data_IF_431841175981
#
_entry.id   IF_431841175981
#
_cell.length_a   1.000
_cell.length_b   1.000
_cell.length_c   1.000
_cell.angle_alpha   90.00
_cell.angle_beta   90.00
_cell.angle_gamma   90.00
#
_symmetry.space_group_name_H-M   'P 1'
#
loop_
_entity.id
_entity.type
_entity.pdbx_description
1 polymer ?
#
# COMPACT_ATOMS: atom_id res chain seq x y z
N UNK A 1 18.66 -7.93 58.84
CA UNK A 1 19.39 -7.55 60.15
C UNK A 1 20.48 -6.22 59.59
N UNK A 2 20.58 -5.60 60.25
CA UNK A 2 21.20 -3.90 60.32
C UNK A 2 22.74 -3.89 59.91
N UNK A 3 23.12 -2.83 59.33
CA UNK A 3 24.11 -2.14 60.03
C UNK A 3 24.66 -1.72 58.34
N UNK A 4 24.18 0.03 58.43
CA UNK A 4 25.06 1.15 59.14
C UNK A 4 26.92 0.64 58.13
N UNK A 5 27.49 1.97 57.35
CA UNK A 5 26.78 3.10 57.20
C UNK A 5 28.21 3.76 58.16
N UNK A 6 29.38 4.59 57.54
CA UNK A 6 30.15 5.43 58.29
C UNK A 6 30.82 6.14 57.00
N UNK A 7 30.85 7.40 56.75
CA UNK A 7 31.49 8.68 56.33
C UNK A 7 32.42 9.04 56.94
N UNK A 8 33.25 10.20 56.08
CA UNK A 8 34.29 10.96 56.87
C UNK A 8 35.66 10.85 55.87
N UNK A 9 35.95 11.34 54.97
CA UNK A 9 36.15 12.97 55.08
C UNK A 9 37.59 12.78 55.01
N UNK A 10 38.37 14.19 54.36
CA UNK A 10 39.52 15.00 55.00
C UNK A 10 40.98 14.75 54.10
N UNK A 11 41.22 15.72 53.35
CA UNK A 11 42.52 16.44 53.44
C UNK A 11 43.31 16.77 52.04
N UNK A 12 43.61 17.95 51.98
CA UNK A 12 45.22 18.40 52.14
C UNK A 12 46.04 18.27 51.10
N UNK A 13 45.88 19.13 49.84
CA UNK A 13 46.98 19.99 49.64
C UNK A 13 48.36 19.35 49.10
N UNK A 14 49.01 19.76 47.84
CA UNK A 14 50.47 20.10 47.28
C UNK A 14 51.28 19.50 47.07
N UNK A 15 51.76 19.33 45.59
CA UNK A 15 53.08 19.49 45.00
C UNK A 15 53.38 18.34 44.14
N UNK A 16 54.07 18.92 43.31
CA UNK A 16 54.58 18.03 42.22
C UNK A 16 54.22 18.38 40.19
N UNK A 17 55.17 19.25 39.83
CA UNK A 17 55.35 19.17 38.40
C UNK A 17 56.01 18.28 37.79
N UNK A 18 55.95 17.49 36.75
CA UNK A 18 56.77 17.07 35.94
C UNK A 18 55.66 17.03 34.83
N UNK A 19 56.57 16.66 33.42
CA UNK A 19 56.07 17.44 32.22
C UNK A 19 55.38 16.69 31.21
N UNK A 20 54.53 17.67 30.57
CA UNK A 20 53.89 17.25 29.33
C UNK A 20 54.94 17.40 27.95
N UNK A 21 54.79 15.82 28.02
CA UNK A 21 55.58 15.42 26.32
C UNK A 21 54.65 14.66 25.77
N UNK A 22 54.40 15.57 24.55
CA UNK A 22 53.39 15.60 23.39
C UNK A 22 53.27 14.12 22.67
N UNK A 23 52.38 13.63 22.57
CA UNK A 23 52.27 12.59 21.72
C UNK A 23 50.43 13.00 20.66
N UNK A 24 50.82 13.22 19.56
CA UNK A 24 50.28 13.11 18.75
C UNK A 24 48.74 12.10 18.46
N UNK A 25 47.39 12.37 18.26
CA UNK A 25 46.59 11.14 17.84
C UNK A 25 46.23 11.46 16.58
N UNK A 26 46.04 10.07 16.19
CA UNK A 26 45.61 10.70 14.33
C UNK A 26 44.65 11.00 14.17
N UNK A 27 44.92 11.95 13.17
CA UNK A 27 43.18 11.90 12.08
C UNK A 27 42.61 11.22 11.68
N UNK A 28 41.15 10.94 11.73
CA UNK A 28 40.37 10.25 11.34
C UNK A 28 40.16 10.53 9.70
N UNK A 29 40.02 10.29 8.55
CA UNK A 29 39.53 10.55 7.65
C UNK A 29 38.51 11.35 7.63
N UNK A 30 38.91 12.88 6.86
CA UNK A 30 38.05 13.82 6.60
C UNK A 30 36.56 13.51 6.19
N UNK A 31 35.29 13.55 6.32
CA UNK A 31 33.89 13.37 6.11
C UNK A 31 33.43 14.01 5.01
N UNK A 32 33.84 13.40 3.86
CA UNK A 32 33.36 14.06 2.19
C UNK A 32 32.11 14.64 2.58
N UNK A 33 31.52 15.46 2.15
CA UNK A 33 30.62 16.55 2.19
C UNK A 33 29.44 15.21 1.41
N UNK A 34 28.53 14.49 1.51
CA UNK A 34 27.22 13.92 0.82
C UNK A 34 26.63 14.48 -0.29
N UNK A 35 26.72 15.94 -0.61
CA UNK A 35 26.25 16.83 -1.46
C UNK A 35 26.67 16.28 -2.77
N UNK A 36 27.87 15.37 -3.08
CA UNK A 36 28.44 15.62 -4.30
C UNK A 36 27.96 14.04 -5.19
N UNK A 37 27.27 12.84 -4.27
CA UNK A 37 26.71 12.09 -5.03
C UNK A 37 24.77 12.03 -5.62
N UNK A 38 24.27 13.43 -4.69
CA UNK A 38 23.01 13.17 -4.91
C UNK A 38 22.81 13.85 -6.43
N UNK A 39 23.97 14.76 -6.50
CA UNK A 39 24.43 15.91 -7.93
C UNK A 39 24.29 14.82 -9.24
N UNK A 40 25.14 13.85 -9.31
CA UNK A 40 25.63 13.28 -10.16
C UNK A 40 24.12 11.81 -10.66
N UNK A 41 24.02 11.30 -9.49
CA UNK A 41 22.75 10.51 -9.28
C UNK A 41 21.25 11.30 -10.14
N UNK A 42 20.77 12.36 -9.80
CA UNK A 42 19.77 13.48 -10.42
C UNK A 42 20.03 13.21 -11.57
N UNK A 43 21.34 13.86 -12.56
CA UNK A 43 21.65 14.32 -14.20
C UNK A 43 21.58 13.35 -14.86
N UNK A 44 21.99 11.54 -14.01
CA UNK A 44 21.83 10.45 -14.84
C UNK A 44 20.13 10.62 -14.89
N UNK A 45 19.39 10.49 -14.03
CA UNK A 45 17.80 10.33 -13.98
C UNK A 45 17.32 11.48 -14.77
N UNK A 46 17.40 13.09 -14.92
CA UNK A 46 17.14 14.18 -15.83
C UNK A 46 17.52 13.23 -17.04
N UNK A 47 18.77 12.74 -17.33
CA UNK A 47 19.35 12.69 -18.90
C UNK A 47 18.16 11.49 -19.14
N UNK A 48 18.28 10.46 -18.38
CA UNK A 48 17.36 8.71 -19.07
C UNK A 48 16.06 9.13 -19.35
N UNK A 49 14.89 10.05 -17.81
CA UNK A 49 14.01 10.64 -17.98
C UNK A 49 14.01 11.21 -19.64
N UNK A 50 14.57 12.35 -20.19
CA UNK A 50 14.79 13.25 -21.23
C UNK A 50 14.43 11.92 -22.65
N UNK A 51 15.31 11.48 -22.09
CA UNK A 51 15.64 10.19 -23.39
C UNK A 51 14.55 9.29 -23.55
N UNK A 52 14.12 8.65 -22.89
CA UNK A 52 12.60 7.84 -22.77
C UNK A 52 11.38 8.89 -23.58
N UNK A 53 11.32 9.92 -23.05
CA UNK A 53 10.49 10.96 -23.24
C UNK A 53 10.66 11.14 -24.60
N UNK A 54 11.40 11.94 -25.35
CA UNK A 54 11.65 11.52 -26.52
C UNK A 54 11.57 10.61 -27.42
N UNK A 55 11.83 9.16 -27.10
CA UNK A 55 11.94 8.26 -27.73
C UNK A 55 10.17 7.78 -28.06
N UNK A 56 9.57 7.65 -26.82
CA UNK A 56 8.77 6.52 -26.81
C UNK A 56 6.78 8.02 -26.90
N UNK A 57 7.53 8.88 -26.31
CA UNK A 57 6.33 10.31 -26.57
C UNK A 57 6.04 10.93 -28.37
N UNK A 58 7.56 11.43 -28.67
CA UNK A 58 7.50 11.75 -29.85
C UNK A 58 7.46 13.02 -29.95
N UNK A 59 6.52 13.38 -31.32
CA UNK A 59 6.18 15.12 -30.82
C UNK A 59 6.88 16.14 -30.59
N UNK A 60 6.61 16.96 -29.40
CA UNK A 60 7.24 18.21 -29.18
C UNK A 60 8.60 17.80 -27.86
N UNK A 61 8.19 16.78 -27.59
CA UNK A 61 9.24 15.91 -26.90
C UNK A 61 10.44 15.40 -27.59
N UNK A 62 10.59 15.74 -28.98
CA UNK A 62 11.51 15.45 -29.55
C UNK A 62 12.56 16.50 -30.19
N UNK A 63 12.14 18.05 -29.83
CA UNK A 63 12.67 19.27 -29.79
C UNK A 63 12.62 19.96 -28.73
N UNK A 64 12.77 19.19 -27.39
CA UNK A 64 12.93 19.55 -25.63
C UNK A 64 14.42 19.30 -25.50
N UNK A 65 14.83 20.31 -25.47
CA UNK A 65 16.66 20.13 -24.77
C UNK A 65 16.34 19.64 -23.62
N UNK A 66 18.09 18.81 -22.91
CA UNK A 66 17.87 18.16 -21.63
C UNK A 66 18.00 19.37 -20.70
N UNK A 67 18.02 20.42 -20.71
CA UNK A 67 18.79 21.75 -19.86
C UNK A 67 16.91 22.19 -19.75
N UNK A 68 15.98 21.92 -20.45
CA UNK A 68 14.64 22.51 -20.56
C UNK A 68 13.51 21.50 -20.02
N UNK A 69 13.70 20.25 -19.72
CA UNK A 69 13.12 19.59 -19.23
C UNK A 69 12.81 19.56 -17.56
N UNK A 70 11.76 19.99 -17.52
CA UNK A 70 11.42 19.81 -16.04
C UNK A 70 10.87 17.98 -15.93
N UNK A 71 11.88 17.84 -14.58
CA UNK A 71 11.69 16.66 -14.15
C UNK A 71 11.88 16.60 -12.74
N UNK A 72 10.34 16.88 -12.00
CA UNK A 72 10.33 16.45 -10.91
C UNK A 72 9.90 15.73 -9.85
N UNK A 73 10.58 15.23 -9.02
CA UNK A 73 10.51 13.92 -7.92
C UNK A 73 8.87 13.83 -7.27
N UNK A 74 8.36 12.56 -7.69
CA UNK A 74 7.14 13.34 -7.09
C UNK A 74 6.84 11.72 -6.05
N UNK A 75 6.17 12.31 -4.55
CA UNK A 75 6.27 11.62 -3.45
C UNK A 75 5.55 9.99 -3.79
N UNK A 76 5.81 9.01 -3.51
CA UNK A 76 5.20 7.60 -4.13
C UNK A 76 5.76 6.72 -3.07
N UNK A 77 4.60 5.30 -3.01
CA UNK A 77 4.82 4.31 -2.08
C UNK A 77 6.37 3.89 -2.24
N UNK A 78 6.68 3.09 -1.26
CA UNK A 78 7.63 2.61 -0.88
C UNK A 78 9.11 1.64 -1.42
N UNK A 79 8.13 1.17 -2.89
CA UNK A 79 8.98 0.47 -3.75
C UNK A 79 9.47 0.94 -5.13
N UNK A 80 8.83 2.33 -5.15
CA UNK A 80 9.29 2.52 -6.49
C UNK A 80 9.34 4.17 -7.33
N UNK A 81 10.41 4.46 -7.61
CA UNK A 81 10.66 5.66 -8.02
C UNK A 81 9.94 6.72 -9.26
N UNK A 82 9.65 7.32 -8.85
CA UNK A 82 8.52 8.74 -10.05
C UNK A 82 8.85 9.91 -9.65
N UNK A 83 8.55 9.99 -11.20
CA UNK A 83 9.19 11.30 -11.50
C UNK A 83 8.10 12.25 -12.74
N UNK A 84 7.46 13.05 -12.28
CA UNK A 84 6.90 14.26 -13.07
C UNK A 84 7.47 14.62 -14.33
N UNK A 85 7.31 14.70 -15.63
CA UNK A 85 8.40 15.08 -16.76
C UNK A 85 7.37 15.98 -17.16
N UNK A 86 7.74 17.31 -17.25
CA UNK A 86 6.97 17.98 -18.23
C UNK A 86 7.41 18.93 -19.49
N UNK A 87 7.14 19.06 -20.45
CA UNK A 87 7.14 20.17 -21.45
C UNK A 87 7.21 21.72 -21.06
N UNK A 88 8.06 22.04 -21.64
CA UNK A 88 8.37 23.16 -21.70
C UNK A 88 6.73 24.50 -22.48
N UNK A 89 6.65 25.61 -20.91
CA UNK A 89 5.35 26.21 -21.72
C UNK A 89 5.59 26.78 -22.98
N UNK A 90 6.61 26.99 -23.25
CA UNK A 90 7.00 27.68 -24.94
C UNK A 90 7.05 27.23 -25.97
N UNK A 91 6.74 25.33 -25.50
CA UNK A 91 6.95 24.37 -26.99
C UNK A 91 4.78 23.84 -26.83
N UNK A 92 4.32 24.01 -28.40
CA UNK A 92 3.32 23.70 -28.60
C UNK A 92 3.37 22.19 -28.49
N UNK A 93 2.35 21.32 -28.45
CA UNK A 93 2.28 19.80 -28.98
C UNK A 93 2.28 20.06 -30.57
N UNK A 94 2.58 18.88 -31.18
CA UNK A 94 3.03 18.36 -32.59
C UNK A 94 1.30 17.59 -32.90
N UNK A 95 1.23 16.80 -31.90
CA UNK A 95 -0.39 16.09 -32.01
C UNK A 95 -1.18 15.86 -30.68
N UNK A 96 -1.20 14.81 -30.57
CA UNK A 96 -1.99 14.28 -29.17
C UNK A 96 -0.70 13.93 -28.03
N UNK A 97 0.41 13.87 -27.92
CA UNK A 97 1.28 13.70 -27.48
C UNK A 97 1.06 14.27 -25.72
N UNK A 98 0.83 13.80 -24.71
CA UNK A 98 1.00 14.23 -23.90
C UNK A 98 1.56 15.51 -23.00
N UNK A 99 1.98 16.34 -22.70
CA UNK A 99 2.26 17.33 -22.03
C UNK A 99 3.27 17.28 -20.82
N UNK A 100 2.36 16.52 -19.67
CA UNK A 100 2.96 15.82 -18.79
C UNK A 100 3.00 14.12 -18.72
N UNK A 101 3.34 14.01 -18.18
CA UNK A 101 3.74 12.30 -17.92
C UNK A 101 4.50 11.77 -16.58
N UNK A 102 4.08 10.65 -16.26
CA UNK A 102 4.76 9.95 -15.21
C UNK A 102 5.49 9.37 -14.81
N UNK A 103 6.98 9.62 -14.66
CA UNK A 103 7.87 8.37 -15.49
C UNK A 103 7.66 7.28 -14.01
N UNK A 104 7.77 6.15 -14.04
CA UNK A 104 7.92 5.59 -12.86
C UNK A 104 9.08 4.06 -13.46
N UNK A 105 9.72 3.79 -12.37
CA UNK A 105 11.19 3.69 -12.99
C UNK A 105 11.16 2.34 -11.36
N UNK A 106 11.13 0.90 -12.08
CA UNK A 106 10.96 -0.22 -11.53
C UNK A 106 12.58 -0.11 -10.17
N UNK A 107 12.51 -0.44 -9.00
CA UNK A 107 12.82 -0.47 -8.07
C UNK A 107 14.11 -1.88 -8.17
N UNK A 108 14.95 -1.48 -7.80
CA UNK A 108 16.25 -2.93 -7.46
C UNK A 108 15.89 -4.17 -7.08
N UNK A 109 14.68 -3.94 -6.58
CA UNK A 109 13.56 -5.43 -6.08
C UNK A 109 12.42 -5.19 -6.56
N UNK A 110 13.06 -5.59 -8.28
CA UNK A 110 11.59 -6.35 -9.04
C UNK A 110 12.21 -7.51 -8.83
N UNK A 111 10.85 -8.40 -8.62
CA UNK A 111 10.50 -9.67 -8.54
C UNK A 111 10.54 -10.34 -9.83
N UNK A 112 10.72 -11.46 -10.42
CA UNK A 112 11.47 -11.76 -11.37
C UNK A 112 10.90 -11.65 -12.95
N UNK A 113 11.32 -12.18 -13.77
CA UNK A 113 10.38 -12.02 -14.89
C UNK A 113 8.80 -11.90 -15.38
N UNK A 114 8.36 -12.91 -14.70
CA UNK A 114 7.02 -13.22 -14.81
C UNK A 114 6.22 -12.21 -14.11
N UNK A 115 6.61 -11.55 -12.92
CA UNK A 115 5.70 -10.76 -12.38
C UNK A 115 5.48 -9.39 -13.35
N UNK A 116 6.63 -8.94 -14.20
CA UNK A 116 6.85 -8.17 -14.57
C UNK A 116 6.06 -8.02 -15.88
N UNK A 117 6.00 -9.26 -16.86
CA UNK A 117 4.71 -9.60 -17.54
C UNK A 117 3.92 -9.36 -17.22
N UNK A 118 3.57 -9.81 -16.13
CA UNK A 118 1.96 -9.93 -15.48
C UNK A 118 1.30 -8.91 -15.46
N UNK A 119 2.53 -7.58 -14.55
CA UNK A 119 2.27 -6.13 -14.34
C UNK A 119 2.10 -5.73 -15.78
N UNK A 120 2.99 -5.85 -16.55
CA UNK A 120 2.79 -4.61 -17.74
C UNK A 120 1.66 -5.31 -18.56
N UNK A 121 1.31 -6.49 -18.12
CA UNK A 121 -0.12 -6.81 -19.31
C UNK A 121 -1.50 -6.28 -18.78
N UNK A 122 -1.75 -6.21 -17.25
CA UNK A 122 -2.39 -5.95 -15.99
C UNK A 122 -2.60 -4.23 -16.49
N UNK A 123 -1.63 -3.37 -16.55
CA UNK A 123 -1.09 -1.93 -16.56
C UNK A 123 -2.03 -1.74 -17.89
N UNK A 124 -1.31 -2.35 -19.41
CA UNK A 124 -2.22 -1.92 -20.43
C UNK A 124 -3.62 -2.37 -20.95
N UNK A 125 -4.23 -3.43 -20.17
CA UNK A 125 -5.67 -3.53 -20.37
C UNK A 125 -6.33 -2.42 -19.43
N UNK A 126 -5.66 -2.07 -17.84
CA UNK A 126 -6.13 -1.00 -17.18
C UNK A 126 -6.55 0.25 -17.59
N UNK A 127 -5.62 0.48 -18.60
CA UNK A 127 -5.33 2.38 -19.22
C UNK A 127 -6.11 1.81 -20.55
N UNK A 128 -6.14 0.72 -21.49
CA UNK A 128 -7.40 0.71 -22.33
C UNK A 128 -8.90 1.01 -22.42
N UNK A 129 -9.17 0.25 -20.69
CA UNK A 129 -10.89 0.47 -20.48
C UNK A 129 -10.68 1.64 -19.52
N UNK A 130 -9.96 2.28 -18.93
CA UNK A 130 -10.27 3.62 -18.58
C UNK A 130 -10.28 3.65 -17.27
N UNK A 131 -9.72 2.68 -16.86
CA UNK A 131 -9.62 1.94 -15.68
C UNK A 131 -8.30 2.84 -14.40
N UNK A 132 -7.61 3.25 -15.07
CA UNK A 132 -6.28 3.19 -14.69
C UNK A 132 -5.29 4.42 -15.39
N UNK A 133 -4.30 5.07 -14.91
CA UNK A 133 -3.47 5.79 -16.30
C UNK A 133 -3.02 5.35 -17.54
N UNK A 134 -3.18 6.41 -18.28
CA UNK A 134 -3.04 5.98 -19.41
C UNK A 134 -1.22 5.51 -19.79
N UNK A 135 -1.16 4.48 -20.42
CA UNK A 135 -0.02 3.55 -20.45
C UNK A 135 0.41 4.51 -22.11
N UNK A 136 1.79 5.32 -22.18
CA UNK A 136 2.36 5.54 -22.97
C UNK A 136 3.90 5.30 -23.49
N UNK A 137 4.51 4.30 -22.43
CA UNK A 137 5.88 3.26 -23.03
C UNK A 137 6.04 2.03 -21.96
N UNK A 138 6.81 1.63 -22.29
CA UNK A 138 7.69 0.33 -21.41
C UNK A 138 8.87 -0.19 -22.06
N UNK A 139 9.52 -0.26 -20.73
CA UNK A 139 11.21 -0.51 -21.11
C UNK A 139 11.87 -1.03 -19.94
N UNK A 140 12.59 -1.83 -20.20
CA UNK A 140 13.22 -2.48 -19.29
C UNK A 140 13.65 -1.88 -17.56
N UNK A 141 13.75 -0.54 -17.54
CA UNK A 141 13.57 -0.15 -16.37
C UNK A 141 12.69 0.24 -15.64
N UNK A 142 11.27 0.27 -16.52
CA UNK A 142 10.09 1.15 -16.46
C UNK A 142 9.00 1.44 -17.32
N UNK A 143 8.20 2.52 -16.74
CA UNK A 143 7.18 3.16 -18.09
C UNK A 143 6.85 4.39 -17.87
N UNK A 144 6.22 4.80 -18.73
CA UNK A 144 5.84 6.15 -19.12
C UNK A 144 4.17 5.94 -18.80
N UNK A 145 3.35 6.32 -17.87
CA UNK A 145 2.18 7.07 -17.38
C UNK A 145 1.59 8.31 -18.09
N UNK A 146 0.43 8.63 -17.59
CA UNK A 146 -0.54 9.47 -17.27
C UNK A 146 -0.19 9.97 -16.23
N UNK A 147 0.01 11.19 -16.45
CA UNK A 147 0.09 12.10 -15.10
C UNK A 147 -1.36 12.66 -15.02
N UNK A 148 -1.61 12.19 -13.72
CA UNK A 148 -2.99 12.78 -13.29
C UNK A 148 -3.32 13.74 -12.49
N UNK A 149 -3.49 14.91 -12.25
CA UNK A 149 -3.74 15.97 -11.57
C UNK A 149 -5.12 15.67 -10.54
N UNK A 150 -4.47 15.22 -9.65
CA UNK A 150 -5.17 14.77 -8.47
C UNK A 150 -4.89 14.65 -7.00
N UNK A 151 -5.54 14.40 -6.20
CA UNK A 151 -4.84 14.14 -4.65
C UNK A 151 -5.46 13.11 -3.97
N UNK A 152 -4.41 12.00 -3.59
CA UNK A 152 -5.04 10.64 -2.26
C UNK A 152 -5.58 11.31 -1.93
N UNK A 153 -6.90 10.52 -1.21
CA UNK A 153 -7.62 10.75 -0.45
C UNK A 153 -7.04 10.25 0.76
N UNK A 154 -8.08 10.84 1.98
CA UNK A 154 -7.44 10.85 3.48
C UNK A 154 -8.47 9.49 4.40
N UNK A 155 -7.88 9.15 4.77
CA UNK A 155 -8.71 7.68 5.79
C UNK A 155 -9.94 8.25 6.41
N UNK A 156 -10.18 9.78 6.84
CA UNK A 156 -10.94 10.46 6.77
C UNK A 156 -11.94 10.42 6.12
N UNK A 157 -11.96 10.71 4.38
CA UNK A 157 -12.80 10.82 3.55
C UNK A 157 -13.70 9.40 3.18
N UNK A 158 -12.69 8.61 3.22
CA UNK A 158 -13.63 7.15 3.08
C UNK A 158 -14.53 7.00 3.95
N UNK A 159 -15.42 7.84 4.20
CA UNK A 159 -16.58 8.06 5.83
C UNK A 159 -17.45 8.46 5.03
N UNK A 160 -17.43 9.62 4.15
CA UNK A 160 -17.85 10.41 3.25
C UNK A 160 -19.03 9.76 2.40
N UNK A 161 -20.41 10.12 2.65
CA UNK A 161 -21.43 8.63 2.21
C UNK A 161 -21.28 9.56 0.40
N UNK A 162 -20.71 10.51 0.11
CA UNK A 162 -20.69 10.27 -1.49
C UNK A 162 -19.39 9.49 -1.49
N UNK A 163 -18.36 9.95 -1.41
CA UNK A 163 -17.54 9.21 -1.53
C UNK A 163 -17.08 7.82 -1.43
N UNK A 164 -17.63 7.45 -0.23
CA UNK A 164 -17.61 5.64 0.14
C UNK A 164 -18.62 5.36 -1.13
N UNK A 165 -19.98 6.14 -1.48
CA UNK A 165 -20.90 5.52 -2.79
C UNK A 165 -19.86 5.11 -3.84
N UNK A 166 -18.97 6.21 -4.33
CA UNK A 166 -18.34 6.24 -5.21
C UNK A 166 -17.03 5.13 -5.74
N UNK A 167 -16.55 5.31 -4.55
CA UNK A 167 -15.57 4.05 -4.15
C UNK A 167 -16.20 2.55 -4.62
N UNK A 168 -17.71 2.25 -4.04
CA UNK A 168 -18.51 1.37 -3.84
C UNK A 168 -18.83 1.13 -5.71
N UNK A 169 -19.05 1.99 -6.47
CA UNK A 169 -19.23 1.97 -7.78
C UNK A 169 -18.10 1.43 -8.36
N UNK A 170 -16.83 2.32 -8.35
CA UNK A 170 -15.85 2.20 -9.24
C UNK A 170 -15.11 0.10 -8.57
N UNK A 171 -15.19 -0.06 -7.56
CA UNK A 171 -14.71 -1.33 -7.10
C UNK A 171 -15.56 -2.21 -7.61
N UNK A 172 -16.82 -2.02 -8.06
CA UNK A 172 -17.75 -2.72 -8.92
C UNK A 172 -17.45 -3.07 -9.78
N UNK A 173 -17.22 -1.89 -10.88
CA UNK A 173 -16.78 -1.83 -11.90
C UNK A 173 -15.08 -2.88 -12.28
N UNK A 174 -14.41 -2.62 -11.26
CA UNK A 174 -12.99 -3.44 -11.23
C UNK A 174 -13.74 -4.35 -11.11
N UNK A 175 -14.27 -5.33 -10.06
CA UNK A 175 -14.35 -6.43 -10.30
C UNK A 175 -15.06 -7.36 -11.50
N UNK A 176 -15.62 -6.23 -12.19
CA UNK A 176 -16.29 -6.83 -13.40
C UNK A 176 -15.49 -7.28 -14.55
N UNK A 177 -14.49 -7.03 -14.77
CA UNK A 177 -13.14 -7.16 -15.45
C UNK A 177 -12.80 -8.62 -15.41
N UNK A 178 -13.11 -8.71 -16.76
CA UNK A 178 -12.41 -10.03 -17.21
C UNK A 178 -10.57 -9.97 -17.54
N UNK A 179 -9.70 -10.58 -16.88
CA UNK A 179 -8.48 -10.58 -17.44
C UNK A 179 -8.10 -11.44 -17.06
N UNK A 180 -6.70 -11.70 -18.49
CA UNK A 180 -6.30 -12.81 -18.55
C UNK A 180 -5.14 -13.00 -17.73
N UNK A 181 -5.55 -13.79 -16.52
CA UNK A 181 -5.26 -14.38 -15.11
C UNK A 181 -5.61 -15.52 -14.68
N UNK A 182 -4.43 -16.34 -14.17
CA UNK A 182 -5.55 -17.44 -13.44
C UNK A 182 -6.66 -16.72 -12.66
N UNK A 183 -7.97 -17.32 -12.94
CA UNK A 183 -9.26 -17.63 -12.45
C UNK A 183 -9.55 -18.31 -10.76
N UNK A 184 -8.53 -18.99 -10.63
CA UNK A 184 -8.67 -19.81 -8.86
C UNK A 184 -7.97 -18.64 -7.45
N UNK A 185 -8.84 -18.31 -7.01
CA UNK A 185 -7.97 -17.29 -5.56
C UNK A 185 -7.21 -18.12 -4.56
N UNK A 186 -6.35 -18.84 -5.47
CA UNK A 186 -5.22 -19.36 -4.74
C UNK A 186 -4.45 -18.27 -4.24
N UNK A 187 -4.39 -17.27 -4.47
CA UNK A 187 -4.14 -15.39 -4.35
C UNK A 187 -3.33 -15.45 -2.58
N UNK A 188 -4.77 -15.31 -2.14
CA UNK A 188 -4.81 -15.03 -0.57
C UNK A 188 -4.22 -15.95 0.26
N UNK A 189 -4.96 -17.14 0.21
CA UNK A 189 -4.13 -18.26 1.08
C UNK A 189 -3.44 -18.76 0.50
N UNK A 190 -2.68 -18.39 -0.59
CA UNK A 190 -1.16 -19.20 -0.78
C UNK A 190 0.00 -17.97 -0.89
N UNK A 191 -0.47 -16.44 -0.65
CA UNK A 191 0.48 -15.63 0.02
C UNK A 191 0.65 -15.71 1.23
N UNK A 192 -0.24 -15.68 1.96
CA UNK A 192 -0.81 -15.98 3.95
C UNK A 192 0.42 -17.06 3.68
N UNK A 193 0.34 -18.22 2.84
CA UNK A 193 1.16 -19.29 3.52
C UNK A 193 2.41 -19.10 3.16
N UNK A 194 2.67 -18.42 2.52
CA UNK A 194 4.19 -18.18 1.98
C UNK A 194 4.99 -17.05 3.10
N UNK A 195 4.12 -15.93 2.57
CA UNK A 195 4.36 -15.31 4.42
C UNK A 195 4.99 -16.30 5.63
N UNK A 196 3.81 -16.63 5.84
CA UNK A 196 4.05 -17.47 7.03
C UNK A 196 5.38 -18.00 7.30
N UNK A 197 5.70 -18.79 5.99
CA UNK A 197 6.92 -19.59 5.73
C UNK A 197 8.38 -18.51 5.72
N UNK A 198 8.08 -17.79 5.48
CA UNK A 198 8.91 -16.51 5.32
C UNK A 198 9.34 -16.24 6.32
N UNK A 199 8.22 -16.11 7.18
CA UNK A 199 8.90 -15.35 8.78
C UNK A 199 9.33 -16.65 9.71
N UNK A 200 8.91 -17.49 9.66
CA UNK A 200 9.33 -18.81 10.07
C UNK A 200 11.04 -19.15 9.62
N UNK A 201 11.05 -19.12 8.57
CA UNK A 201 12.85 -19.02 7.87
C UNK A 201 13.64 -17.88 8.22
N UNK A 202 13.05 -16.65 9.04
CA UNK A 202 14.04 -15.66 8.93
C UNK A 202 14.93 -16.33 10.49
N UNK A 203 16.24 -15.73 10.38
CA UNK A 203 17.18 -16.06 11.15
C UNK A 203 16.88 -15.56 13.15
N UNK A 204 17.05 -16.46 13.33
CA UNK A 204 16.93 -16.27 15.19
C UNK A 204 18.01 -15.13 16.01
N UNK A 205 17.64 -14.13 15.64
CA UNK A 205 18.01 -13.02 15.79
C UNK A 205 17.60 -12.58 17.06
N UNK A 206 16.58 -13.04 17.98
CA UNK A 206 16.06 -12.34 19.01
C UNK A 206 15.27 -11.48 19.18
N UNK A 207 14.74 -11.09 18.10
CA UNK A 207 13.98 -9.71 17.35
C UNK A 207 12.56 -10.34 17.75
N UNK A 208 11.69 -9.48 17.78
CA UNK A 208 10.30 -9.76 18.27
C UNK A 208 9.40 -10.15 17.28
N UNK A 209 9.60 -10.74 16.45
CA UNK A 209 8.82 -11.40 14.92
C UNK A 209 8.53 -12.32 15.46
N UNK A 210 9.20 -13.52 16.14
CA UNK A 210 9.06 -14.76 16.47
C UNK A 210 7.98 -14.81 17.74
N UNK A 211 8.23 -13.79 18.33
CA UNK A 211 7.15 -13.50 19.72
C UNK A 211 5.61 -13.15 19.10
N UNK A 212 5.48 -12.75 17.74
CA UNK A 212 4.19 -12.40 17.89
C UNK A 212 3.22 -13.76 17.04
N UNK A 213 3.92 -14.56 16.21
CA UNK A 213 3.82 -15.93 15.40
C UNK A 213 3.05 -16.87 17.21
N UNK A 214 4.10 -17.10 17.84
CA UNK A 214 3.47 -17.66 19.68
C UNK A 214 2.35 -16.96 20.00
N UNK A 215 2.62 -15.91 20.31
CA UNK A 215 1.64 -14.92 20.98
C UNK A 215 -0.02 -14.49 20.27
N UNK A 216 0.22 -14.98 18.94
CA UNK A 216 -1.72 -15.45 18.62
C UNK A 216 -1.67 -16.60 18.17
N UNK A 217 -0.72 -17.54 18.25
CA UNK A 217 -1.19 -19.00 17.48
C UNK A 217 -1.07 -18.95 16.00
N UNK A 218 -0.46 -17.78 15.34
CA UNK A 218 -0.77 -17.80 13.98
C UNK A 218 -1.23 -18.81 13.10
N UNK A 219 -0.03 -19.86 13.14
CA UNK A 219 -0.30 -21.31 11.96
C UNK A 219 -1.28 -21.81 12.40
N UNK A 220 -2.16 -22.20 13.70
CA UNK A 220 -3.17 -23.19 13.83
C UNK A 220 -4.15 -22.00 13.72
N UNK A 221 -4.29 -20.43 13.85
CA UNK A 221 -5.43 -19.54 13.57
C UNK A 221 -5.44 -19.22 12.03
N UNK A 222 -4.33 -19.35 11.31
CA UNK A 222 -4.51 -19.29 9.65
C UNK A 222 -5.19 -20.49 9.31
N UNK A 223 -5.87 -21.61 9.87
CA UNK A 223 -6.66 -22.71 10.11
C UNK A 223 -7.73 -22.46 9.94
N UNK A 224 -7.91 -21.67 11.17
CA UNK A 224 -9.27 -21.94 11.75
C UNK A 224 -10.25 -20.66 10.67
N UNK A 225 -9.18 -19.65 10.33
CA UNK A 225 -9.45 -18.84 9.08
C UNK A 225 -9.73 -19.36 8.08
N UNK A 226 -9.35 -20.17 7.74
CA UNK A 226 -9.39 -20.87 6.42
C UNK A 226 -10.59 -21.57 6.64
N UNK A 227 -11.22 -22.89 7.29
CA UNK A 227 -12.45 -22.92 7.60
C UNK A 227 -13.45 -22.11 7.88
N UNK A 228 -13.42 -21.00 8.42
CA UNK A 228 -14.56 -19.80 8.43
C UNK A 228 -14.91 -19.81 7.30
N UNK A 229 -13.52 -19.13 6.29
CA UNK A 229 -14.01 -18.55 4.98
C UNK A 229 -14.38 -19.65 3.83
N UNK A 230 -13.76 -20.90 4.01
CA UNK A 230 -14.79 -22.33 3.05
C UNK A 230 -15.86 -22.25 3.06
N UNK A 231 -16.36 -21.98 4.69
CA UNK A 231 -17.76 -22.23 5.21
C UNK A 231 -18.72 -20.68 4.69
N UNK A 232 -18.22 -19.85 3.76
CA UNK A 232 -18.52 -18.61 3.47
C UNK A 232 -18.49 -17.98 1.85
N UNK A 233 -19.34 -18.39 1.60
CA UNK A 233 -19.37 -18.10 -0.22
C UNK A 233 -19.25 -16.77 -0.30
N UNK A 234 -17.96 -16.37 -0.93
CA UNK A 234 -17.39 -15.50 -1.67
C UNK A 234 -17.36 -15.41 -3.11
N UNK A 235 -18.35 -14.40 -4.20
CA UNK A 235 -17.72 -14.97 -6.12
C UNK A 235 -16.15 -14.34 -5.94
N UNK A 236 -15.97 -15.44 -7.15
CA UNK A 236 -13.80 -14.90 -7.50
C UNK A 236 -14.27 -13.73 -8.31
N UNK A 237 -13.97 -13.10 -8.27
CA UNK A 237 -13.55 -11.67 -8.97
C UNK A 237 -12.62 -11.13 -9.35
N UNK A 238 -12.15 -9.94 -10.28
CA UNK A 238 -10.69 -9.57 -9.65
C UNK A 238 -11.08 -8.23 -8.91
N UNK A 239 -9.77 -9.08 -8.38
CA UNK A 239 -10.24 -7.88 -7.26
C UNK A 239 -8.38 -6.95 -7.04
N UNK A 240 -9.13 -5.72 -6.02
CA UNK A 240 -7.47 -4.98 -6.13
C UNK A 240 -6.64 -5.30 -5.08
N UNK A 241 -7.42 -6.12 -3.98
CA UNK A 241 -6.61 -6.61 -2.68
C UNK A 241 -6.29 -5.16 -1.67
N UNK A 242 -6.05 -4.12 -1.99
CA UNK A 242 -4.92 -2.62 -1.55
C UNK A 242 -6.19 -1.80 -1.41
N UNK A 243 -7.33 -1.53 -1.69
CA UNK A 243 -8.47 -0.46 -1.55
C UNK A 243 -8.11 0.53 -0.18
N UNK A 244 -6.75 1.19 -0.07
CA UNK A 244 -6.78 1.97 0.89
C UNK A 244 -6.48 3.26 0.51
N UNK A 245 -6.95 4.53 1.24
CA UNK A 245 -7.02 6.02 0.79
C UNK A 245 -5.94 6.22 -0.30
N UNK A 246 -4.42 6.10 -0.30
CA UNK A 246 -3.39 6.06 -0.83
C UNK A 246 -3.81 5.71 -1.86
N UNK A 247 -4.37 4.87 -2.77
CA UNK A 247 -4.95 4.45 -4.05
C UNK A 247 -5.72 4.71 -4.62
N UNK A 248 -6.65 5.98 -3.83
CA UNK A 248 -7.78 6.39 -4.29
C UNK A 248 -7.68 7.30 -4.64
N UNK A 249 -7.42 7.98 -6.28
CA UNK A 249 -7.20 9.11 -6.15
C UNK A 249 -8.55 10.31 -6.50
N UNK A 250 -8.67 11.43 -6.08
CA UNK A 250 -9.72 12.20 -5.99
C UNK A 250 -9.08 13.12 -7.35
N UNK A 251 -9.80 13.18 -8.31
CA UNK A 251 -9.84 14.04 -10.12
C UNK A 251 -10.08 14.79 -9.91
N UNK A 252 -9.21 16.40 -10.45
CA UNK A 252 -8.96 17.26 -10.03
C UNK A 252 -9.97 18.05 -11.23
N UNK A 253 -9.97 17.63 -12.61
CA UNK A 253 -10.85 17.15 -13.55
C UNK A 253 -11.19 16.57 -13.92
N UNK A 254 -12.86 16.03 -13.21
CA UNK A 254 -13.45 14.99 -13.75
C UNK A 254 -14.03 14.72 -15.03
N UNK A 255 -13.37 14.14 -16.30
CA UNK A 255 -14.47 14.09 -17.64
C UNK A 255 -15.55 13.94 -17.51
N UNK A 256 -16.19 13.27 -16.18
CA UNK A 256 -17.65 12.86 -16.69
C UNK A 256 -17.92 12.91 -14.72
N UNK A 257 -18.96 11.86 -14.22
CA UNK A 257 -19.38 11.67 -12.83
C UNK A 257 -18.63 10.74 -12.20
N UNK A 258 -17.25 10.51 -13.31
CA UNK A 258 -16.24 9.67 -12.66
C UNK A 258 -15.52 10.64 -11.94
N UNK A 259 -15.50 10.87 -10.75
CA UNK A 259 -14.74 11.69 -9.53
C UNK A 259 -13.14 11.03 -8.92
N UNK A 260 -13.18 10.26 -9.55
CA UNK A 260 -12.04 9.10 -8.72
C UNK A 260 -11.58 7.84 -9.29
N UNK A 261 -10.41 7.94 -8.82
CA UNK A 261 -9.46 6.63 -9.87
C UNK A 261 -8.41 5.92 -9.06
N UNK A 262 -8.37 4.59 -9.36
CA UNK A 262 -7.92 3.69 -8.52
C UNK A 262 -6.49 3.52 -9.07
N UNK A 263 -5.06 3.35 -8.62
CA UNK A 263 -3.92 3.01 -8.90
C UNK A 263 -3.28 2.14 -7.72
N UNK A 264 -2.12 1.64 -8.18
CA UNK A 264 -1.65 0.76 -7.16
C UNK A 264 -2.04 -0.77 -7.35
N UNK A 265 -1.83 -1.50 -8.51
CA UNK A 265 -2.35 -2.28 -8.92
C UNK A 265 -1.40 -3.54 -8.14
N UNK A 266 -0.48 -3.69 -7.48
CA UNK A 266 0.31 -4.15 -7.24
C UNK A 266 0.32 -6.13 -6.99
N UNK A 267 -0.97 -6.17 -5.82
CA UNK A 267 -1.78 -6.81 -5.14
C UNK A 267 -2.84 -7.51 -6.03
N UNK A 268 -3.06 -6.86 -7.21
CA UNK A 268 -4.27 -7.56 -7.95
C UNK A 268 -4.47 -8.91 -8.37
N UNK A 269 -5.50 -9.51 -8.47
CA UNK A 269 -5.49 -10.36 -8.22
C UNK A 269 -7.06 -10.93 -8.87
N UNK A 270 -7.27 -12.36 -9.64
CA UNK A 270 -8.58 -12.89 -9.29
C UNK A 270 -8.69 -13.14 -7.47
N UNK A 271 -9.30 -12.87 -7.11
CA UNK A 271 -9.59 -13.18 -5.36
C UNK A 271 -11.37 -13.24 -4.59
N UNK A 272 -11.41 -13.31 -3.84
CA UNK A 272 -12.69 -13.23 -3.30
C UNK A 272 -13.22 -11.79 -3.30
N UNK A 273 -14.42 -11.45 -3.85
CA UNK A 273 -14.68 -10.22 -3.71
C UNK A 273 -15.25 -9.59 -2.41
N UNK A 274 -15.10 -10.40 -0.62
CA UNK A 274 -15.86 -10.46 -0.10
C UNK A 274 -13.67 -9.63 0.94
N UNK A 275 -13.08 -10.36 0.48
CA UNK A 275 -12.02 -9.60 0.73
C UNK A 275 -11.66 -8.28 0.27
N UNK A 276 -11.83 -7.72 -0.86
CA UNK A 276 -11.26 -6.53 -1.68
C UNK A 276 -12.47 -5.13 -0.51
N UNK A 277 -13.60 -5.94 -0.46
CA UNK A 277 -14.76 -4.73 0.20
C UNK A 277 -14.16 -4.91 1.89
N UNK A 278 -13.70 -6.18 2.31
CA UNK A 278 -13.64 -6.54 4.05
C UNK A 278 -12.11 -5.84 3.93
N UNK A 279 -11.61 -5.61 3.05
CA UNK A 279 -10.03 -4.76 3.27
C UNK A 279 -10.26 -3.23 3.72
N UNK A 280 -11.15 -2.78 2.27
CA UNK A 280 -11.74 -1.31 2.33
C UNK A 280 -12.05 -1.05 3.26
N UNK A 281 -13.15 -1.68 4.04
CA UNK A 281 -13.39 -1.70 5.50
C UNK A 281 -12.33 -1.57 6.31
N UNK A 282 -12.17 -2.46 6.57
CA UNK A 282 -10.75 -2.41 7.77
C UNK A 282 -9.69 -0.87 7.35
N UNK A 283 -9.50 -0.07 6.29
CA UNK A 283 -8.88 0.80 5.87
C UNK A 283 -9.41 2.27 6.59
N UNK A 284 -10.83 1.74 6.48
CA UNK A 284 -11.18 3.20 7.69
C UNK A 284 -10.57 3.27 9.14
N UNK A 285 -9.85 2.42 9.09
CA UNK A 285 -9.64 2.46 11.14
C UNK A 285 -7.98 3.03 11.21
N UNK A 286 -7.73 2.59 9.42
CA UNK A 286 -6.10 3.11 9.82
C UNK A 286 -5.65 4.83 9.24
N UNK A 287 -4.96 5.39 9.40
CA UNK A 287 -4.09 6.53 9.36
C UNK A 287 -2.59 6.47 9.18
N UNK A 288 -2.16 6.28 7.55
CA UNK A 288 -0.80 6.43 7.61
C UNK A 288 -0.39 7.61 7.43
N UNK A 289 -0.80 9.01 7.71
CA UNK A 289 -0.34 10.42 7.81
C UNK A 289 -0.28 10.39 8.88
N UNK A 290 0.47 9.82 9.88
CA UNK A 290 0.85 10.33 11.31
C UNK A 290 2.05 10.46 11.41
N UNK A 291 2.31 11.85 12.14
CA UNK A 291 3.65 12.22 11.52
C UNK A 291 4.82 11.37 13.33
N UNK A 292 4.45 11.14 14.03
CA UNK A 292 5.04 10.56 15.04
C UNK A 292 4.86 8.77 14.62
N UNK A 293 6.29 8.50 15.25
CA UNK A 293 6.40 6.56 15.46
C UNK A 293 5.09 6.05 16.42
N UNK A 294 4.27 5.04 15.62
CA UNK A 294 4.59 4.34 14.81
C UNK A 294 4.32 5.02 13.30
N UNK A 295 4.26 6.24 13.24
CA UNK A 295 3.69 6.49 11.77
C UNK A 295 2.78 6.00 10.87
N UNK A 296 1.90 5.70 11.94
CA UNK A 296 0.13 5.56 11.62
C UNK A 296 -0.43 5.62 13.10
N UNK A 297 -1.98 5.66 12.74
CA UNK A 297 -2.92 5.54 13.76
C UNK A 297 -4.02 5.12 13.57
N UNK A 298 -4.28 4.16 14.28
CA UNK A 298 -5.50 3.06 14.47
C UNK A 298 -6.70 3.63 15.61
N UNK A 299 -7.79 4.03 14.72
CA UNK A 299 -8.99 4.39 15.49
C UNK A 299 -10.26 3.33 15.41
N UNK A 300 -10.31 2.03 16.16
CA UNK A 300 -11.13 0.94 15.78
C UNK A 300 -12.55 1.39 16.09
N UNK A 301 -13.15 2.35 16.83
CA UNK A 301 -14.19 3.00 16.56
C UNK A 301 -14.74 3.90 15.31
N UNK A 302 -14.03 4.14 14.01
CA UNK A 302 -13.79 4.39 13.16
C UNK A 302 -14.27 3.46 12.10
N UNK A 303 -14.17 1.90 12.07
CA UNK A 303 -14.60 1.28 11.24
C UNK A 303 -16.21 1.26 10.84
N UNK A 304 -16.40 0.80 9.68
CA UNK A 304 -17.85 1.55 9.11
C UNK A 304 -19.29 0.71 10.14
N UNK A 305 -19.77 1.81 10.41
CA UNK A 305 -21.03 1.04 11.41
C UNK A 305 -21.93 0.18 10.54
N UNK A 306 -22.73 -0.73 10.72
CA UNK A 306 -23.59 -1.72 9.94
C UNK A 306 -24.46 -0.55 8.74
N UNK A 307 -24.69 0.51 9.08
CA UNK A 307 -25.72 1.41 8.18
C UNK A 307 -24.82 2.03 7.14
N UNK A 308 -23.49 2.26 7.24
CA UNK A 308 -21.88 2.66 6.92
C UNK A 308 -21.88 1.10 5.62
N UNK A 309 -21.38 0.00 6.36
CA UNK A 309 -21.39 -1.15 5.44
C UNK A 309 -22.50 -0.91 4.13
N UNK A 310 -23.78 -0.99 4.63
CA UNK A 310 -24.92 -1.41 3.84
C UNK A 310 -25.13 -0.22 2.71
N UNK A 311 -24.80 1.11 3.26
CA UNK A 311 -24.76 2.50 2.56
C UNK A 311 -23.68 1.74 1.21
N UNK A 312 -22.47 1.61 1.43
CA UNK A 312 -21.39 0.82 0.79
C UNK A 312 -22.09 -0.52 -0.13
N UNK A 313 -22.41 -1.40 0.11
CA UNK A 313 -23.23 -2.46 -0.03
C UNK A 313 -23.77 -1.95 -1.55
N UNK A 314 -24.79 -1.69 -1.27
CA UNK A 314 -25.94 -0.83 -1.96
C UNK A 314 -25.41 -0.03 -2.96
N UNK A 315 -24.87 0.77 -3.21
CA UNK A 315 -24.62 1.13 -4.66
C UNK A 315 -23.01 0.06 -5.49
N UNK A 316 -22.88 -0.71 -4.21
CA UNK A 316 -22.08 -1.88 -5.28
C UNK A 316 -22.59 -2.60 -5.59
N UNK A 317 -23.82 -3.24 -5.41
CA UNK A 317 -24.80 -4.03 -5.94
C UNK A 317 -25.32 -3.43 -7.08
N UNK A 318 -25.88 -2.36 -6.69
CA UNK A 318 -26.56 -1.74 -7.89
C UNK A 318 -25.65 -1.14 -9.36
N UNK A 319 -24.18 -1.07 -9.30
CA UNK A 319 -23.73 -1.01 -10.22
C UNK A 319 -23.08 -2.45 -10.31
N UNK A 320 -23.05 -3.31 -9.70
CA UNK A 320 -22.87 -4.78 -10.11
C UNK A 320 -23.48 -5.93 -10.51
N UNK A 321 -25.71 -5.37 -10.39
CA UNK A 321 -26.56 -5.51 -10.87
C UNK A 321 -26.87 -4.71 -11.80
N UNK A 322 -25.95 -3.77 -12.34
CA UNK A 322 -26.73 -3.03 -13.61
C UNK A 322 -27.73 -3.75 -14.58
N UNK A 323 -28.36 -3.52 -14.89
CA UNK A 323 -29.41 -4.08 -16.19
C UNK A 323 -30.13 -5.38 -16.12
N UNK A 324 -29.72 -6.04 -14.36
CA UNK A 324 -31.03 -6.84 -13.64
C UNK A 324 -32.03 -6.62 -13.36
N UNK A 325 -32.75 -7.25 -13.54
CA UNK A 325 -34.09 -6.51 -12.55
C UNK A 325 -34.36 -7.63 -11.29
N UNK A 326 -34.06 -7.07 -10.16
CA UNK A 326 -33.69 -7.74 -8.89
C UNK A 326 -35.16 -6.85 -7.93
N UNK A 327 -35.82 -7.94 -7.38
CA UNK A 327 -36.76 -7.10 -6.74
C UNK A 327 -36.47 -7.02 -5.70
N UNK A 328 -37.05 -6.23 -4.38
CA UNK A 328 -36.99 -5.56 -3.17
C UNK A 328 -36.58 -6.55 -1.82
N UNK A 329 -36.90 -7.55 -2.41
CA UNK A 329 -36.40 -9.09 -1.16
C UNK A 329 -35.47 -9.75 -1.71
N UNK A 330 -35.33 -10.02 -2.83
CA UNK A 330 -33.76 -10.22 -3.25
C UNK A 330 -32.59 -9.45 -2.89
N UNK A 331 -33.43 -7.59 -3.21
CA UNK A 331 -32.02 -7.20 -2.76
C UNK A 331 -31.68 -6.84 -1.35
N UNK A 332 -32.45 -7.41 -0.65
CA UNK A 332 -32.11 -7.09 0.80
C UNK A 332 -31.43 -8.38 1.37
N UNK A 333 -31.63 -9.38 0.67
CA UNK A 333 -31.65 -10.66 1.07
C UNK A 333 -29.40 -10.41 0.35
N UNK A 334 -29.45 -10.55 -0.95
CA UNK A 334 -28.17 -9.83 -1.23
C UNK A 334 -27.47 -8.65 -0.11
N UNK A 335 -27.48 -8.22 0.11
CA UNK A 335 -27.71 -6.95 0.99
C UNK A 335 -27.26 -8.01 2.56
N UNK A 336 -28.27 -8.39 3.19
CA UNK A 336 -27.95 -9.12 4.12
C UNK A 336 -26.49 -10.41 4.18
N UNK A 337 -26.53 -10.98 2.85
CA UNK A 337 -25.51 -12.12 2.69
C UNK A 337 -24.21 -11.26 2.53
N UNK A 338 -23.90 -10.27 1.62
CA UNK A 338 -22.44 -9.66 1.27
C UNK A 338 -22.59 -8.87 2.50
N UNK A 339 -23.30 -8.56 3.55
CA UNK A 339 -22.96 -7.93 4.68
C UNK A 339 -22.11 -9.17 5.76
N UNK A 340 -22.57 -10.29 5.85
CA UNK A 340 -21.66 -11.84 6.48
C UNK A 340 -20.85 -12.03 5.90
N UNK A 341 -20.69 -11.74 4.53
CA UNK A 341 -19.58 -12.02 3.52
C UNK A 341 -18.48 -11.17 4.10
N UNK A 342 -18.77 -9.73 4.01
CA UNK A 342 -17.69 -8.84 4.13
C UNK A 342 -17.15 -9.21 5.43
N UNK A 343 -17.99 -9.10 6.36
CA UNK A 343 -17.53 -8.98 7.68
C UNK A 343 -16.46 -10.45 8.16
N UNK A 344 -16.69 -11.71 8.04
CA UNK A 344 -16.10 -12.31 7.78
C UNK A 344 -14.57 -12.37 6.81
N UNK A 345 -14.49 -12.22 5.81
CA UNK A 345 -13.74 -12.05 5.23
C UNK A 345 -12.67 -10.44 5.40
N UNK A 346 -13.25 -9.62 6.02
CA UNK A 346 -12.46 -8.29 6.85
C UNK A 346 -11.47 -9.03 7.38
N UNK A 347 -11.50 -10.33 8.28
CA UNK A 347 -10.60 -11.02 8.99
C UNK A 347 -9.53 -11.07 8.60
N UNK A 348 -9.37 -11.67 7.38
CA UNK A 348 -8.51 -12.14 6.76
C UNK A 348 -7.95 -10.87 5.80
N UNK A 349 -8.30 -9.67 5.51
CA UNK A 349 -7.24 -8.60 5.84
C UNK A 349 -6.37 -8.46 7.16
N UNK A 350 -7.15 -8.18 8.15
CA UNK A 350 -6.60 -8.08 9.53
C UNK A 350 -5.03 -9.15 9.31
N UNK A 351 -5.58 -10.27 8.64
CA UNK A 351 -4.44 -11.56 9.21
C UNK A 351 -3.43 -11.42 8.22
N UNK A 352 -3.72 -11.35 6.50
CA UNK A 352 -3.11 -10.51 5.58
C UNK A 352 -2.01 -9.87 5.65
N UNK A 353 -2.30 -8.48 6.30
CA UNK A 353 -1.74 -7.34 6.26
C UNK A 353 -0.88 -7.40 7.62
N UNK A 354 -1.28 -8.05 8.61
CA UNK A 354 -0.59 -8.40 9.71
C UNK A 354 0.81 -9.30 9.36
N UNK A 355 0.43 -10.39 8.56
CA UNK A 355 1.78 -11.37 8.33
C UNK A 355 2.93 -10.41 7.35
N UNK A 356 2.24 -9.97 6.03
CA UNK A 356 2.78 -8.84 5.16
C UNK A 356 3.77 -8.01 6.22
N UNK A 357 3.50 -7.45 7.33
CA UNK A 357 4.14 -6.21 8.69
C UNK A 357 5.40 -6.98 8.48
N UNK A 358 5.10 -8.45 9.82
CA UNK A 358 5.65 -9.05 10.11
C UNK A 358 7.40 -8.96 9.12
N UNK A 359 6.92 -9.61 8.04
CA UNK A 359 7.94 -9.89 6.92
C UNK A 359 8.85 -8.33 6.94
N UNK A 360 7.56 -7.19 6.29
CA UNK A 360 8.28 -5.85 6.37
C UNK A 360 9.32 -5.19 7.27
N UNK A 361 8.55 -5.79 8.80
CA UNK A 361 9.87 -5.31 9.94
C UNK A 361 11.00 -5.99 9.62
N UNK A 362 11.24 -6.89 8.96
CA UNK A 362 12.98 -7.50 8.55
C UNK A 362 13.81 -7.21 7.35
N UNK A 363 12.46 -6.55 6.23
CA UNK A 363 13.07 -6.34 4.79
C UNK A 363 12.97 -4.72 4.21
N UNK A 364 12.24 -4.11 5.08
CA UNK A 364 12.15 -2.31 4.98
C UNK A 364 12.95 -1.71 5.03
N UNK A 365 13.79 -1.14 4.74
CA UNK A 365 14.20 0.28 4.70
C UNK A 365 13.77 1.46 5.21
N UNK A 366 12.04 1.34 4.92
CA UNK A 366 11.44 2.38 5.29
C UNK A 366 11.02 2.55 6.93
N UNK A 367 11.03 3.76 7.12
CA UNK A 367 10.85 4.20 8.69
C UNK A 367 9.02 4.06 9.05
N UNK A 368 8.87 2.69 9.77
CA UNK A 368 6.86 2.60 10.18
C UNK A 368 7.72 1.49 10.64
N UNK A 369 6.10 2.06 11.93
CA UNK A 369 5.84 0.74 13.05
C UNK A 369 5.37 -0.76 12.65
N UNK A 370 6.36 -1.17 12.19
CA UNK A 370 6.36 -2.46 11.38
C UNK A 370 5.36 -3.85 12.15
N UNK A 371 6.19 -4.02 12.96
CA UNK A 371 5.64 -4.54 14.17
C UNK A 371 4.63 -4.40 15.13
N UNK A 372 4.13 -2.90 15.54
CA UNK A 372 3.09 -2.07 16.31
C UNK A 372 1.76 -2.28 15.50
N UNK A 373 2.28 -2.36 14.27
CA UNK A 373 1.14 -2.49 12.99
C UNK A 373 0.91 -3.73 13.12
N UNK A 374 1.78 -4.72 12.67
CA UNK A 374 1.34 -6.05 12.85
C UNK A 374 0.35 -6.49 13.78
N UNK A 375 1.19 -6.27 15.48
CA UNK A 375 0.25 -6.16 16.59
C UNK A 375 -1.15 -5.74 16.64
N UNK A 376 -1.37 -4.59 16.17
CA UNK A 376 -2.87 -4.04 16.15
C UNK A 376 -3.43 -4.70 15.13
N UNK A 377 -2.92 -5.02 14.05
CA UNK A 377 -3.63 -5.95 12.94
C UNK A 377 -4.38 -6.84 13.80
N UNK A 378 -3.83 -7.99 13.96
CA UNK A 378 -3.94 -9.06 14.95
C UNK A 378 -4.60 -9.03 16.18
N UNK A 379 -4.73 -8.10 16.91
CA UNK A 379 -4.87 -7.82 18.25
C UNK A 379 -7.18 -7.55 17.50
N UNK A 380 -6.88 -6.52 16.07
CA UNK A 380 -8.41 -5.71 15.52
C UNK A 380 -8.85 -7.72 15.01
N UNK A 381 -8.05 -8.45 14.84
CA UNK A 381 -8.73 -9.51 14.27
C UNK A 381 -9.20 -10.66 15.21
N UNK A 382 -8.81 -10.58 16.43
CA UNK A 382 -9.28 -11.86 17.62
C UNK A 382 -10.36 -10.87 17.73
N UNK A 383 -10.28 -9.45 18.29
CA UNK A 383 -11.55 -8.75 18.64
C UNK A 383 -13.31 -9.00 17.90
N UNK A 384 -12.95 -8.57 16.56
CA UNK A 384 -13.56 -8.44 15.54
C UNK A 384 -14.02 -10.65 15.32
N UNK A 385 -13.58 -11.14 15.40
CA UNK A 385 -13.51 -12.56 15.47
C UNK A 385 -14.80 -12.92 16.77
N UNK A 386 -14.10 -12.57 17.67
CA UNK A 386 -15.10 -13.16 18.92
C UNK A 386 -16.95 -11.72 18.65
N UNK A 387 -16.78 -10.85 18.26
CA UNK A 387 -18.16 -10.16 18.30
C UNK A 387 -18.92 -10.94 17.01
N UNK A 388 -18.14 -11.58 15.71
CA UNK A 388 -18.98 -12.70 14.98
C UNK A 388 -19.51 -13.96 15.29
N UNK A 389 -18.77 -14.44 16.39
CA UNK A 389 -19.24 -15.92 17.07
C UNK A 389 -19.90 -15.41 18.16
N UNK A 390 -19.92 -14.43 18.96
CA UNK A 390 -21.13 -14.12 19.59
C UNK A 390 -22.86 -13.79 19.25
N UNK A 391 -22.57 -13.46 18.06
CA UNK A 391 -23.66 -12.83 17.41
C UNK A 391 -24.55 -14.07 16.94
N UNK A 392 -24.01 -14.96 16.51
CA UNK A 392 -24.30 -16.47 16.02
C UNK A 392 -25.11 -17.19 17.52
N UNK A 393 -26.55 -17.28 17.39
CA UNK A 393 -27.34 -18.16 18.41
C UNK A 393 -26.35 -19.21 17.96
N UNK A 394 -26.69 -20.16 19.64
CA UNK A 394 -25.85 -20.94 20.12
C UNK A 394 -26.95 -22.24 18.99
N UNK A 395 -25.95 -23.07 18.56
CA UNK A 395 -26.67 -24.30 17.47
C UNK A 395 -27.45 -25.20 18.46
#
# INVERSE_FOLDING_TARGET
>A
MAAEGIAVAGGGTVGGRLAKDSVRQPKGPEAVPNQRRGSAQSRDTERRAHQWCREYLGGAWRRVRPEELRVDPVSGGLSNLLFRCSLPDHLPSVGEEPREVLLRLYGAILQGVDSLVLESVMFAILAERSLGPQLYGVFPEGRLEQYIPSLPLKTRDLREPMLSAAIATKMARFHGMEMPFTKEPHWLFGTMERYLKQILDLPSTGLPQLNLLEMYSLKDEMGNLRKLLDSTPSPVVFCHNDIQEGNILLLSEPENADSIMLIDFEYSSYNYRGFDIGNHFCEWVYDYTHEEWPFYKAQPADYPTQGQQLHFIRHYLAEAKKGEIVSPEEQRKLEEDLLLEVNRYALASHFFWGLWSILQASMSTIEFGYLEYAQSRFQLYFQQKGQLTSLQPPS
#
